data_IF_333656947976
#
_entry.id   IF_333656947976
#
_cell.length_a   1.000
_cell.length_b   1.000
_cell.length_c   1.000
_cell.angle_alpha   90.00
_cell.angle_beta   90.00
_cell.angle_gamma   90.00
#
_symmetry.space_group_name_H-M   'P 1'
#
loop_
_entity.id
_entity.type
_entity.pdbx_description
1 polymer ?
#
# COMPACT_ATOMS: atom_id res chain seq x y z
N UNK A 1 -15.42 -25.29 -24.81
CA UNK A 1 -13.88 -24.89 -24.70
C UNK A 1 -13.65 -24.83 -23.04
N UNK A 2 -13.34 -25.70 -22.75
CA UNK A 2 -12.81 -25.14 -20.92
C UNK A 2 -12.34 -24.26 -20.94
N UNK A 3 -12.32 -23.23 -19.77
CA UNK A 3 -11.88 -21.99 -19.92
C UNK A 3 -10.71 -22.44 -18.49
N UNK A 4 -9.57 -22.80 -18.84
CA UNK A 4 -8.80 -23.46 -17.99
C UNK A 4 -8.82 -22.02 -16.62
N UNK A 5 -9.56 -21.94 -15.73
CA UNK A 5 -9.55 -21.48 -15.11
C UNK A 5 -7.90 -21.12 -14.01
N UNK A 6 -7.56 -19.46 -14.01
CA UNK A 6 -6.15 -19.65 -13.98
C UNK A 6 -5.77 -20.06 -12.53
N UNK A 7 -4.68 -20.56 -12.48
CA UNK A 7 -4.18 -20.95 -11.12
C UNK A 7 -3.97 -20.05 -9.95
N UNK A 8 -4.53 -20.27 -8.59
CA UNK A 8 -4.41 -19.46 -7.67
C UNK A 8 -2.81 -18.70 -7.49
N UNK A 9 -2.82 -17.14 -7.11
CA UNK A 9 -3.70 -16.22 -6.40
C UNK A 9 -4.36 -16.21 -7.76
N UNK A 10 -4.14 -15.94 -8.76
CA UNK A 10 -4.66 -14.93 -9.80
C UNK A 10 -5.78 -15.02 -10.45
N UNK A 11 -6.86 -15.88 -9.65
CA UNK A 11 -8.45 -16.37 -10.06
C UNK A 11 -9.05 -15.09 -8.71
N UNK A 12 -7.86 -15.39 -7.63
CA UNK A 12 -8.81 -14.10 -6.67
C UNK A 12 -8.59 -13.10 -6.99
N UNK A 13 -7.63 -12.35 -7.72
CA UNK A 13 -7.61 -10.84 -8.08
C UNK A 13 -8.44 -10.87 -9.29
N UNK A 14 -8.34 -11.87 -9.87
CA UNK A 14 -9.26 -11.37 -11.26
C UNK A 14 -11.11 -11.46 -10.96
N UNK A 15 -11.35 -12.32 -9.83
CA UNK A 15 -12.41 -11.83 -9.25
C UNK A 15 -12.87 -10.86 -8.33
N UNK A 16 -11.68 -10.30 -7.84
CA UNK A 16 -12.08 -8.92 -7.36
C UNK A 16 -11.68 -8.00 -8.07
N UNK A 17 -11.29 -7.98 -9.04
CA UNK A 17 -11.56 -6.55 -9.97
C UNK A 17 -12.56 -5.82 -10.04
N UNK A 18 -13.91 -5.93 -10.14
CA UNK A 18 -15.13 -5.69 -10.01
C UNK A 18 -15.22 -4.20 -8.91
N UNK A 19 -14.75 -4.71 -7.94
CA UNK A 19 -14.41 -4.26 -6.85
C UNK A 19 -13.98 -3.24 -6.13
N UNK A 20 -13.00 -2.76 -7.35
CA UNK A 20 -11.91 -1.60 -7.25
C UNK A 20 -12.72 -0.55 -6.83
N UNK A 21 -14.19 0.34 -7.19
CA UNK A 21 -14.53 1.25 -6.60
C UNK A 21 -14.79 1.02 -5.24
N UNK A 22 -14.65 0.01 -4.45
CA UNK A 22 -15.28 0.31 -3.23
C UNK A 22 -13.62 -0.07 -2.33
N UNK A 23 -12.73 -0.75 -2.70
CA UNK A 23 -11.37 -0.53 -2.03
C UNK A 23 -10.81 0.89 -2.36
N UNK A 24 -11.06 1.79 -3.62
CA UNK A 24 -10.64 2.84 -3.55
C UNK A 24 -11.28 3.80 -2.19
N UNK A 25 -12.61 3.59 -2.38
CA UNK A 25 -13.19 4.79 -1.10
C UNK A 25 -12.77 4.11 0.19
N UNK A 26 -13.00 2.93 0.42
CA UNK A 26 -11.90 2.16 1.91
C UNK A 26 -10.62 2.89 1.81
N UNK A 27 -9.86 2.86 0.91
CA UNK A 27 -8.26 3.03 1.06
C UNK A 27 -8.72 4.87 1.19
N UNK A 28 -9.41 5.62 0.73
CA UNK A 28 -9.48 7.13 1.23
C UNK A 28 -9.82 7.15 2.38
N UNK A 29 -10.77 6.69 3.18
CA UNK A 29 -11.70 6.93 3.91
C UNK A 29 -10.54 6.60 5.25
N UNK A 30 -9.59 5.21 5.48
CA UNK A 30 -8.30 5.47 5.71
C UNK A 30 -7.59 6.12 6.38
N UNK A 31 -7.27 6.96 4.34
CA UNK A 31 -6.63 7.75 4.45
C UNK A 31 -6.57 9.28 5.45
N UNK A 32 -7.96 9.42 4.94
CA UNK A 32 -8.44 10.59 6.51
C UNK A 32 -8.65 10.84 7.47
N UNK A 33 -9.14 9.30 8.09
CA UNK A 33 -9.24 8.91 9.50
C UNK A 33 -7.76 9.11 9.89
N UNK A 34 -7.04 8.57 9.28
CA UNK A 34 -5.81 9.12 10.07
C UNK A 34 -5.22 9.99 9.87
N UNK A 35 -5.70 11.12 8.41
CA UNK A 35 -5.26 12.28 9.16
C UNK A 35 -6.03 12.81 10.22
N UNK A 36 -7.43 12.91 10.23
CA UNK A 36 -8.21 13.30 11.40
C UNK A 36 -7.74 12.80 12.90
N UNK A 37 -6.96 11.82 12.95
CA UNK A 37 -6.36 11.08 14.35
C UNK A 37 -4.76 11.92 14.53
N UNK A 38 -4.28 12.02 13.64
CA UNK A 38 -2.93 12.76 13.55
C UNK A 38 -2.87 14.18 13.59
N UNK A 39 -4.07 15.11 13.18
CA UNK A 39 -4.40 16.38 13.51
C UNK A 39 -4.90 16.25 14.63
N UNK A 40 -5.87 15.75 15.18
CA UNK A 40 -6.18 16.11 16.69
C UNK A 40 -6.00 15.63 17.64
N UNK A 41 -5.67 14.16 17.71
CA UNK A 41 -5.21 13.31 18.62
C UNK A 41 -3.84 13.43 18.94
N UNK A 42 -2.98 13.26 17.95
CA UNK A 42 -1.09 13.84 17.96
C UNK A 42 -1.11 15.20 18.70
N UNK A 43 -2.09 16.23 17.91
CA UNK A 43 -1.48 17.22 17.73
C UNK A 43 -1.96 17.92 19.94
N UNK A 44 -3.07 17.29 20.51
CA UNK A 44 -3.59 17.42 21.65
C UNK A 44 -2.52 16.62 22.67
N UNK A 45 -1.89 15.44 22.50
CA UNK A 45 -1.13 14.50 23.22
C UNK A 45 0.46 15.85 22.92
N UNK A 46 0.75 16.37 21.90
CA UNK A 46 1.75 17.36 21.42
C UNK A 46 1.87 18.69 22.42
N UNK A 47 0.23 19.17 22.22
CA UNK A 47 -0.18 20.39 22.97
C UNK A 47 0.29 20.14 24.89
N UNK A 48 0.02 19.17 25.06
CA UNK A 48 0.04 18.23 26.60
C UNK A 48 1.48 18.39 27.08
N UNK A 49 2.08 17.60 25.99
CA UNK A 49 3.44 17.38 26.66
C UNK A 49 4.29 18.94 26.48
N UNK A 50 4.28 19.33 25.68
CA UNK A 50 4.52 20.77 25.42
C UNK A 50 4.06 21.77 26.16
N UNK A 51 3.22 22.17 26.96
CA UNK A 51 2.42 22.80 27.54
C UNK A 51 3.45 23.73 28.92
N UNK A 52 4.26 22.96 29.49
CA UNK A 52 5.50 23.64 30.26
C UNK A 52 6.75 23.49 29.90
N UNK A 53 7.62 23.94 30.42
CA UNK A 53 9.10 24.43 30.63
C UNK A 53 9.57 22.99 30.31
N UNK A 54 10.54 22.91 30.07
CA UNK A 54 11.51 21.67 29.53
C UNK A 54 11.91 21.20 31.25
N UNK A 55 12.63 22.16 31.56
CA UNK A 55 12.85 21.54 33.55
C UNK A 55 11.54 20.40 34.05
N UNK A 56 10.67 20.95 33.76
CA UNK A 56 9.68 20.64 34.97
C UNK A 56 9.12 18.71 33.54
N UNK A 57 9.10 19.00 32.69
CA UNK A 57 8.95 17.59 31.66
C UNK A 57 9.81 16.82 31.77
N UNK A 58 11.43 17.45 32.00
CA UNK A 58 12.50 16.56 32.25
C UNK A 58 12.10 15.71 33.88
N UNK A 59 11.83 16.71 34.49
CA UNK A 59 11.52 15.85 35.98
C UNK A 59 10.40 15.28 36.46
N UNK A 60 9.16 15.09 35.15
CA UNK A 60 7.95 14.29 35.19
C UNK A 60 8.78 12.70 35.70
N UNK A 61 7.94 12.25 36.86
CA UNK A 61 7.58 10.89 37.37
C UNK A 61 6.82 10.51 36.38
N UNK A 62 7.52 8.77 36.71
CA UNK A 62 6.60 7.66 35.73
C UNK A 62 5.15 7.99 35.81
N UNK A 63 3.92 7.54 34.43
CA UNK A 63 2.56 8.53 35.08
C UNK A 63 2.23 9.30 35.39
N UNK A 64 3.22 10.34 35.12
CA UNK A 64 2.33 11.74 35.07
C UNK A 64 1.73 11.76 33.66
N UNK A 65 0.94 13.01 33.63
CA UNK A 65 0.15 13.71 32.44
C UNK A 65 1.26 13.68 31.91
N UNK A 66 2.27 14.11 32.16
CA UNK A 66 3.60 14.69 30.88
C UNK A 66 3.67 13.55 30.33
N UNK A 67 4.23 12.50 31.27
CA UNK A 67 4.64 10.89 30.73
C UNK A 67 3.40 10.11 30.15
N UNK A 68 2.72 10.41 29.86
CA UNK A 68 1.18 9.63 29.43
C UNK A 68 1.19 10.41 28.25
N UNK A 69 1.25 11.74 28.12
CA UNK A 69 1.14 12.48 27.15
C UNK A 69 2.25 11.99 25.97
N UNK A 70 3.40 12.52 26.06
CA UNK A 70 4.55 11.46 25.87
C UNK A 70 4.52 10.21 25.31
N UNK A 71 3.90 9.54 25.90
CA UNK A 71 3.92 7.58 25.62
C UNK A 71 2.53 7.98 24.24
N UNK A 72 1.65 8.78 24.50
CA UNK A 72 0.57 8.68 23.61
C UNK A 72 0.85 9.31 22.25
N UNK A 73 2.17 10.46 22.42
CA UNK A 73 2.28 10.93 21.01
C UNK A 73 2.96 10.12 20.53
N UNK A 74 3.77 9.21 20.96
CA UNK A 74 5.02 8.24 20.16
C UNK A 74 3.75 6.93 19.85
N UNK A 75 3.08 6.53 20.87
CA UNK A 75 1.88 5.71 20.26
C UNK A 75 1.53 6.14 18.52
N UNK A 76 1.05 7.06 18.52
CA UNK A 76 0.41 7.61 17.67
C UNK A 76 1.23 7.83 16.21
N UNK A 77 2.22 8.72 16.61
CA UNK A 77 3.49 8.77 15.55
C UNK A 77 4.05 7.03 14.62
N UNK A 78 3.48 6.04 15.55
CA UNK A 78 4.15 5.12 14.67
C UNK A 78 2.93 4.43 14.50
N UNK A 79 1.77 4.43 14.75
CA UNK A 79 0.93 3.42 13.71
C UNK A 79 0.46 4.47 13.09
N UNK A 80 -0.12 5.15 13.09
CA UNK A 80 -0.73 6.62 12.08
C UNK A 80 0.03 6.34 10.66
N UNK A 81 1.22 6.67 10.69
CA UNK A 81 1.53 6.24 9.14
C UNK A 81 1.62 5.31 8.98
N UNK A 82 1.06 4.18 9.55
CA UNK A 82 1.43 2.44 9.01
C UNK A 82 -0.10 2.61 8.04
N UNK A 83 -0.95 3.28 8.94
CA UNK A 83 -2.59 3.33 8.26
C UNK A 83 -2.42 4.12 6.76
N UNK A 84 -2.07 5.42 6.87
CA UNK A 84 -1.97 6.18 5.92
C UNK A 84 -1.27 5.35 4.48
N UNK A 85 -0.14 4.98 4.40
CA UNK A 85 0.30 3.86 3.83
C UNK A 85 -0.55 2.81 3.14
N UNK A 86 -1.15 1.78 4.27
CA UNK A 86 -1.56 1.04 3.77
C UNK A 86 -3.08 1.75 2.87
N UNK A 87 -3.84 2.64 3.31
CA UNK A 87 -5.18 3.65 2.40
C UNK A 87 -4.49 3.80 0.99
N UNK A 88 -3.29 4.72 0.98
CA UNK A 88 -2.98 5.11 -0.12
C UNK A 88 -2.46 3.58 -1.37
N UNK A 89 -2.16 2.73 -0.43
CA UNK A 89 -1.83 1.60 -1.06
C UNK A 89 -3.10 0.55 -1.80
N UNK A 90 -4.15 0.51 -0.58
CA UNK A 90 -5.20 0.60 -1.28
C UNK A 90 -5.79 1.27 -2.45
N UNK A 91 -5.94 2.74 -2.24
CA UNK A 91 -6.00 3.79 -3.81
C UNK A 91 -5.17 3.03 -5.30
N UNK A 92 -3.98 2.79 -4.65
CA UNK A 92 -3.43 2.24 -6.11
C UNK A 92 -3.33 0.79 -6.22
N UNK A 93 -3.97 0.23 -5.39
CA UNK A 93 -4.39 -1.41 -5.82
C UNK A 93 -5.87 -1.35 -6.43
N UNK A 94 -6.54 -0.55 -6.13
CA UNK A 94 -7.89 -0.25 -6.86
C UNK A 94 -7.63 0.42 -8.36
N UNK A 95 -6.74 1.13 -8.27
CA UNK A 95 -6.57 2.04 -9.72
C UNK A 95 -5.59 0.77 -10.58
N UNK A 96 -4.83 -0.57 -10.41
CA UNK A 96 -3.92 -1.20 -10.47
C UNK A 96 -5.43 -2.43 -11.09
N UNK A 97 -6.50 -2.86 -10.40
CA UNK A 97 -7.39 -3.25 -10.67
C UNK A 97 -8.18 -2.81 -11.74
N UNK A 98 -9.07 -1.47 -11.78
CA UNK A 98 -9.34 -1.08 -12.73
C UNK A 98 -8.74 -0.52 -14.06
N UNK A 99 -7.15 -0.98 -14.17
CA UNK A 99 -6.59 -0.91 -15.51
C UNK A 99 -6.44 -2.38 -15.76
N UNK A 100 -6.82 -3.48 -15.08
CA UNK A 100 -7.00 -4.89 -14.89
C UNK A 100 -7.87 -4.98 -16.03
N UNK A 101 -9.25 -4.75 -15.61
CA UNK A 101 -10.37 -4.29 -16.14
C UNK A 101 -10.43 -3.65 -17.30
N UNK A 102 -10.00 -2.91 -17.71
CA UNK A 102 -9.82 -2.14 -18.74
C UNK A 102 -9.23 -3.05 -19.93
N UNK A 103 -8.19 -4.02 -19.29
CA UNK A 103 -7.42 -4.61 -20.41
C UNK A 103 -8.25 -5.84 -20.69
N UNK A 104 -9.29 -6.29 -20.12
CA UNK A 104 -9.37 -7.31 -20.02
C UNK A 104 -10.61 -7.14 -21.18
N UNK A 105 -11.64 -6.35 -20.69
CA UNK A 105 -12.52 -5.92 -21.87
C UNK A 105 -11.80 -5.15 -22.98
N UNK A 106 -10.74 -4.42 -23.44
CA UNK A 106 -10.15 -4.18 -24.38
C UNK A 106 -9.67 -5.44 -25.35
N UNK A 107 -9.05 -6.34 -24.80
CA UNK A 107 -8.88 -7.80 -25.31
C UNK A 107 -10.07 -8.55 -25.61
N UNK A 108 -11.21 -8.46 -24.98
CA UNK A 108 -12.66 -9.03 -25.13
C UNK A 108 -12.85 -8.51 -26.34
N UNK A 109 -12.96 -7.36 -26.84
CA UNK A 109 -13.21 -6.60 -27.87
C UNK A 109 -12.28 -6.70 -29.05
N UNK A 110 -11.06 -7.10 -29.15
CA UNK A 110 -10.20 -7.76 -29.90
C UNK A 110 -10.47 -8.77 -30.51
N UNK A 111 -10.93 -9.69 -29.84
CA UNK A 111 -11.90 -10.96 -30.04
C UNK A 111 -12.81 -11.00 -30.78
N UNK A 112 -13.90 -10.46 -30.69
CA UNK A 112 -15.22 -9.65 -31.00
C UNK A 112 -14.63 -9.24 -32.64
N UNK A 113 -13.76 -8.31 -32.75
CA UNK A 113 -13.48 -8.09 -33.96
C UNK A 113 -12.80 -8.97 -35.12
N UNK A 114 -11.51 -9.38 -34.36
CA UNK A 114 -10.86 -11.26 -34.78
C UNK A 114 -11.94 -12.18 -35.16
N UNK A 115 -13.44 -12.58 -34.71
CA UNK A 115 -14.18 -13.17 -34.73
C UNK A 115 -15.22 -12.88 -35.80
N UNK A 116 -15.09 -11.24 -36.55
CA UNK A 116 -15.63 -10.74 -37.57
C UNK A 116 -15.16 -10.83 -38.63
N UNK A 117 -14.19 -11.13 -39.01
CA UNK A 117 -12.98 -10.82 -39.87
C UNK A 117 -13.54 -12.91 -40.87
N UNK A 118 -13.45 -12.87 -42.01
CA UNK A 118 -13.11 -14.11 -42.48
C UNK A 118 -11.83 -14.89 -42.38
N UNK A 119 -12.11 -16.36 -41.84
CA UNK A 119 -11.01 -16.98 -41.64
C UNK A 119 -9.64 -17.33 -41.96
N UNK A 120 -9.30 -17.05 -43.35
CA UNK A 120 -8.15 -16.81 -44.51
C UNK A 120 -7.61 -15.55 -43.64
N UNK A 121 -8.27 -14.55 -42.86
CA UNK A 121 -7.66 -12.85 -42.58
C UNK A 121 -7.74 -13.07 -41.16
N UNK A 122 -8.25 -13.97 -40.35
CA UNK A 122 -8.18 -13.70 -38.41
C UNK A 122 -6.77 -13.89 -38.40
N UNK A 123 -6.33 -12.93 -37.68
CA UNK A 123 -4.97 -13.51 -36.64
C UNK A 123 -4.95 -13.92 -36.14
N UNK A 124 -3.85 -14.75 -35.65
CA UNK A 124 -3.55 -15.37 -34.34
C UNK A 124 -3.68 -14.76 -33.04
N UNK A 125 -4.59 -14.58 -32.33
CA UNK A 125 -4.34 -13.58 -31.32
C UNK A 125 -3.39 -13.84 -30.26
N UNK A 126 -2.43 -13.18 -29.73
CA UNK A 126 -0.94 -13.27 -28.89
C UNK A 126 -1.70 -13.60 -27.85
N UNK A 127 -0.67 -15.16 -27.37
CA UNK A 127 -0.75 -15.52 -26.15
C UNK A 127 -1.22 -14.77 -24.79
N UNK A 128 -1.65 -14.86 -23.82
CA UNK A 128 -1.70 -13.87 -22.65
C UNK A 128 -0.03 -13.22 -22.29
N UNK A 129 0.35 -12.08 -22.15
CA UNK A 129 2.03 -11.50 -22.30
C UNK A 129 2.01 -11.83 -21.14
N UNK A 130 2.97 -12.12 -20.63
CA UNK A 130 3.91 -12.40 -19.10
C UNK A 130 3.54 -10.99 -18.28
N UNK A 131 3.68 -10.21 -19.07
CA UNK A 131 3.58 -8.84 -18.42
C UNK A 131 1.91 -8.53 -17.36
N UNK A 132 1.11 -9.30 -17.65
CA UNK A 132 0.03 -9.93 -17.54
C UNK A 132 0.31 -10.29 -15.79
N UNK A 133 0.72 -11.05 -15.81
CA UNK A 133 1.29 -12.04 -14.27
C UNK A 133 2.30 -11.40 -13.93
N UNK A 134 2.63 -10.07 -13.95
CA UNK A 134 3.72 -9.28 -13.36
C UNK A 134 3.49 -8.33 -13.14
N UNK A 135 2.35 -7.88 -13.65
CA UNK A 135 1.15 -6.81 -13.43
C UNK A 135 1.13 -6.90 -12.13
N UNK A 136 0.13 -8.47 -11.87
CA UNK A 136 -0.80 -8.99 -10.91
C UNK A 136 0.11 -9.31 -9.28
N UNK A 137 1.58 -9.62 -10.34
CA UNK A 137 2.59 -10.16 -8.83
C UNK A 137 3.01 -8.98 -8.10
N UNK A 138 3.39 -8.16 -9.15
CA UNK A 138 3.50 -6.92 -8.37
C UNK A 138 2.63 -6.43 -7.23
N UNK A 139 1.60 -5.97 -8.17
CA UNK A 139 0.28 -5.36 -7.56
C UNK A 139 0.21 -6.43 -6.06
N UNK A 140 0.28 -7.75 -5.83
CA UNK A 140 -0.44 -8.64 -4.83
C UNK A 140 1.16 -8.28 -4.19
N UNK A 141 2.38 -8.20 -4.22
CA UNK A 141 3.91 -7.93 -3.29
C UNK A 141 3.62 -6.61 -2.95
N UNK A 142 3.37 -5.71 -3.98
CA UNK A 142 2.96 -4.57 -2.88
C UNK A 142 1.97 -4.44 -1.53
N UNK A 143 1.03 -4.88 -2.08
CA UNK A 143 0.21 -4.72 -1.07
C UNK A 143 0.79 -5.53 0.50
N UNK A 144 1.14 -6.81 0.02
CA UNK A 144 1.46 -8.04 1.33
C UNK A 144 3.07 -7.14 2.13
N UNK A 145 3.83 -6.25 1.28
CA UNK A 145 4.72 -5.90 2.18
C UNK A 145 3.76 -4.30 2.84
N UNK A 146 3.01 -3.85 2.16
CA UNK A 146 2.39 -2.64 3.68
C UNK A 146 1.82 -3.22 4.31
N UNK A 147 1.08 -4.57 4.34
CA UNK A 147 0.37 -5.40 5.58
C UNK A 147 0.98 -5.77 6.68
N UNK A 148 2.54 -6.10 5.92
CA UNK A 148 3.87 -7.06 6.62
C UNK A 148 4.05 -5.62 7.70
N UNK A 149 4.14 -4.00 7.01
CA UNK A 149 4.55 -3.00 7.83
C UNK A 149 3.59 -2.68 8.48
N UNK A 150 2.51 -2.58 8.37
CA UNK A 150 0.96 -2.86 9.06
C UNK A 150 1.36 -3.39 10.15
N UNK A 151 1.45 -4.89 9.98
CA UNK A 151 1.39 -5.64 11.46
C UNK A 151 2.57 -5.18 12.33
N UNK A 152 3.88 -5.25 12.16
CA UNK A 152 4.87 -4.50 12.80
C UNK A 152 4.84 -3.25 13.78
N UNK A 153 4.12 -2.17 12.71
CA UNK A 153 3.85 -1.36 13.47
C UNK A 153 2.96 -1.28 14.06
N UNK A 154 1.71 -2.25 14.33
CA UNK A 154 0.85 -2.11 15.57
C UNK A 154 1.69 -2.93 16.61
N UNK A 155 2.34 -3.55 16.13
CA UNK A 155 2.79 -4.42 16.85
C UNK A 155 4.06 -3.62 17.78
N UNK A 156 5.07 -2.62 17.00
CA UNK A 156 5.91 -1.84 18.02
C UNK A 156 4.55 -0.93 18.92
N UNK A 157 3.73 -0.30 18.33
CA UNK A 157 2.80 0.53 18.79
C UNK A 157 2.32 0.37 20.27
N UNK A 158 1.97 -1.22 20.19
CA UNK A 158 1.22 -1.60 21.13
C UNK A 158 2.31 -2.54 22.27
N UNK A 159 3.19 -2.44 21.76
CA UNK A 159 4.64 -3.19 22.84
C UNK A 159 5.54 -2.80 23.27
N UNK A 160 6.40 -2.24 22.04
CA UNK A 160 7.98 -1.48 22.48
C UNK A 160 7.95 -0.18 23.29
N UNK A 161 6.78 0.32 21.80
CA UNK A 161 6.86 2.10 21.88
C UNK A 161 6.25 2.30 23.73
N UNK A 162 5.07 2.10 24.04
CA UNK A 162 4.54 2.28 25.04
C UNK A 162 5.62 1.47 26.48
N UNK A 163 6.04 0.67 26.54
CA UNK A 163 7.01 -0.22 27.08
C UNK A 163 8.28 1.33 27.76
N UNK A 164 8.88 1.45 26.00
CA UNK A 164 9.94 2.47 26.27
C UNK A 164 9.56 3.84 27.01
N UNK A 165 8.55 4.09 26.47
CA UNK A 165 7.96 5.94 26.90
C UNK A 165 7.25 5.81 28.03
N UNK A 166 7.04 4.56 28.89
CA UNK A 166 6.19 4.51 30.15
C UNK A 166 7.07 4.89 31.45
N UNK A 167 8.43 4.86 30.97
CA UNK A 167 9.21 5.20 31.84
C UNK A 167 9.26 6.69 32.65
N UNK A 168 10.35 7.14 33.67
CA UNK A 168 10.20 9.01 33.96
C UNK A 168 10.94 9.03 32.73
N UNK A 169 10.66 10.54 32.38
CA UNK A 169 11.54 11.69 30.89
C UNK A 169 12.62 11.31 31.03
N UNK A 170 12.92 11.89 32.24
CA UNK A 170 14.81 11.41 32.90
C UNK A 170 15.60 10.47 32.57
N UNK A 171 15.01 8.90 32.90
CA UNK A 171 14.91 7.94 32.38
C UNK A 171 15.44 7.49 30.94
N UNK A 172 14.24 8.19 30.05
CA UNK A 172 14.69 7.85 28.72
C UNK A 172 15.54 8.54 28.22
N UNK A 173 15.97 9.71 29.14
CA UNK A 173 17.13 10.76 28.13
C UNK A 173 18.46 9.98 28.74
N UNK A 174 18.53 9.23 29.80
CA UNK A 174 19.77 8.68 30.43
C UNK A 174 19.28 7.01 30.61
N UNK A 175 19.16 6.58 29.18
CA UNK A 175 18.76 4.94 29.07
C UNK A 175 19.92 3.89 29.78
N UNK A 176 21.62 4.20 30.11
CA UNK A 176 22.30 3.66 30.31
C UNK A 176 22.49 3.12 31.83
N UNK A 177 21.53 3.10 32.39
CA UNK A 177 20.96 2.60 33.76
C UNK A 177 21.42 1.07 33.63
N UNK A 178 22.30 0.79 34.75
CA UNK A 178 22.70 -1.03 34.76
C UNK A 178 21.48 -1.79 35.20
N UNK A 179 21.04 -2.21 34.41
CA UNK A 179 19.50 -3.20 34.60
C UNK A 179 18.29 -3.42 34.28
N UNK A 180 17.93 -1.69 33.47
CA UNK A 180 16.65 -1.09 33.29
C UNK A 180 16.18 -1.79 31.96
N UNK A 181 17.04 -2.83 31.20
CA UNK A 181 16.43 -2.86 29.98
C UNK A 181 16.02 -1.43 28.93
N UNK A 182 16.33 -0.94 29.01
CA UNK A 182 16.06 0.68 28.54
C UNK A 182 16.80 0.45 27.24
N UNK A 183 18.18 0.06 27.25
CA UNK A 183 19.06 0.56 26.39
C UNK A 183 18.60 -0.43 25.26
N UNK A 184 17.95 -1.97 25.56
CA UNK A 184 17.73 -2.54 24.60
C UNK A 184 15.87 -2.36 23.96
N UNK A 185 15.27 -1.27 25.06
CA UNK A 185 13.96 -0.93 24.06
C UNK A 185 14.58 0.07 23.17
N UNK A 186 15.16 0.74 23.35
CA UNK A 186 15.76 2.42 22.56
C UNK A 186 16.22 1.93 21.53
N UNK A 187 16.75 0.15 21.83
CA UNK A 187 17.80 -0.11 20.06
C UNK A 187 16.74 -0.35 19.34
N UNK A 188 15.38 -1.37 19.59
CA UNK A 188 14.58 -1.80 18.89
C UNK A 188 13.28 -0.33 18.76
N UNK A 189 13.06 0.86 19.44
CA UNK A 189 12.38 1.38 19.00
C UNK A 189 12.85 2.30 17.85
N UNK A 190 14.29 2.81 17.70
CA UNK A 190 15.50 3.71 16.75
C UNK A 190 15.76 2.83 16.20
N UNK A 191 15.89 1.61 15.89
CA UNK A 191 16.14 0.49 14.45
C UNK A 191 15.02 0.49 13.43
N UNK A 192 13.88 0.26 14.37
CA UNK A 192 12.29 0.79 13.51
C UNK A 192 12.15 1.63 13.06
N UNK A 193 12.57 2.87 13.23
CA UNK A 193 12.42 4.27 12.90
C UNK A 193 13.11 4.04 11.30
N UNK A 194 14.46 3.54 11.48
CA UNK A 194 15.47 3.61 10.51
C UNK A 194 15.09 2.53 9.09
N UNK A 195 14.38 1.24 9.52
CA UNK A 195 13.67 0.37 8.11
C UNK A 195 12.45 0.39 7.90
N UNK A 196 11.43 0.99 8.87
CA UNK A 196 10.12 0.61 8.52
C UNK A 196 9.50 1.71 7.63
N UNK A 197 9.85 2.91 7.66
CA UNK A 197 9.40 3.69 6.37
C UNK A 197 10.15 3.14 5.19
N UNK A 198 11.72 3.18 4.72
CA UNK A 198 12.07 2.19 3.68
C UNK A 198 11.27 0.84 3.30
N UNK A 199 10.54 -0.13 4.02
CA UNK A 199 10.14 -0.94 3.73
C UNK A 199 8.39 -0.44 3.23
N UNK A 200 7.65 0.14 3.61
CA UNK A 200 6.59 1.11 3.41
C UNK A 200 6.83 1.22 1.43
N UNK A 201 8.01 2.37 1.43
CA UNK A 201 8.50 2.83 0.11
C UNK A 201 8.42 1.52 -0.95
N UNK A 202 9.27 0.82 -0.60
CA UNK A 202 9.13 -0.79 -1.23
C UNK A 202 8.06 -1.44 -1.69
N UNK A 203 6.94 -1.27 -0.66
CA UNK A 203 5.68 -1.52 -0.72
C UNK A 203 5.04 -0.59 -2.04
N UNK A 204 4.92 0.55 -1.95
CA UNK A 204 4.51 1.64 -2.77
C UNK A 204 5.28 1.06 -4.43
N UNK A 205 6.78 1.19 -3.96
CA UNK A 205 7.56 0.82 -5.39
C UNK A 205 6.80 -0.30 -5.97
N UNK A 206 6.63 -1.28 -5.85
CA UNK A 206 5.84 -2.75 -6.06
C UNK A 206 4.34 -2.16 -6.76
N UNK A 207 3.70 -1.16 -6.38
CA UNK A 207 2.60 -0.97 -6.57
C UNK A 207 2.40 0.04 -8.16
N UNK A 208 3.33 0.83 -8.07
CA UNK A 208 3.85 1.84 -9.03
C UNK A 208 3.94 0.67 -10.52
N UNK A 209 4.98 -0.29 -9.93
CA UNK A 209 5.69 -0.87 -10.74
C UNK A 209 4.54 -1.77 -11.68
N UNK A 210 3.41 -2.03 -10.91
CA UNK A 210 1.90 -2.74 -11.22
C UNK A 210 1.59 -1.83 -11.72
N UNK A 211 0.97 -0.44 -11.71
CA UNK A 211 0.27 0.29 -12.42
C UNK A 211 1.18 0.36 -13.78
N UNK A 212 2.63 1.08 -14.00
CA UNK A 212 3.41 0.77 -14.92
C UNK A 212 2.97 -0.16 -15.87
N UNK A 213 3.35 -1.38 -15.43
CA UNK A 213 3.19 -2.83 -16.60
C UNK A 213 1.30 -3.10 -16.90
N UNK A 214 0.71 -2.41 -16.38
CA UNK A 214 -0.85 -2.83 -16.72
C UNK A 214 -0.87 -1.67 -17.93
N UNK A 215 -0.51 -0.46 -17.68
CA UNK A 215 -0.37 0.01 -18.80
C UNK A 215 0.31 0.52 -19.67
N UNK A 216 1.52 -0.63 -19.79
CA UNK A 216 2.31 -0.87 -20.91
C UNK A 216 1.05 -2.35 -21.51
N UNK A 217 0.95 -2.88 -21.14
CA UNK A 217 -0.39 -3.90 -21.46
C UNK A 217 -1.26 -3.34 -22.50
N UNK A 218 -2.12 -2.13 -21.68
CA UNK A 218 -3.06 -1.88 -22.28
C UNK A 218 -2.90 -0.87 -23.52
N UNK A 219 -1.56 -0.20 -23.62
CA UNK A 219 -0.97 0.44 -25.06
C UNK A 219 -0.61 -1.31 -25.33
N UNK A 220 -0.08 -1.89 -25.19
CA UNK A 220 0.40 -2.90 -26.56
C UNK A 220 -1.14 -3.40 -27.05
N UNK A 221 -2.36 -3.81 -26.28
CA UNK A 221 -3.36 -3.95 -26.94
C UNK A 221 -4.16 -3.15 -27.64
N UNK A 222 -4.42 -1.91 -27.65
CA UNK A 222 -4.78 -0.48 -28.58
C UNK A 222 -3.81 -0.87 -29.37
N UNK A 223 -2.49 -0.63 -29.47
CA UNK A 223 -1.69 -0.58 -30.87
C UNK A 223 -2.25 -2.55 -31.79
N UNK A 224 -2.61 -3.28 -30.93
CA UNK A 224 -2.51 -4.38 -32.06
C UNK A 224 -4.12 -4.33 -32.62
N UNK A 225 -5.25 -3.97 -31.72
CA UNK A 225 -6.26 -3.37 -32.83
C UNK A 225 -5.90 -2.52 -33.46
N UNK A 226 -5.85 -1.41 -33.38
CA UNK A 226 -5.35 -0.24 -34.59
C UNK A 226 -5.03 -1.11 -35.82
N UNK A 227 -3.74 -1.86 -35.64
CA UNK A 227 -3.45 -2.64 -37.07
C UNK A 227 -4.24 -3.47 -37.64
N UNK A 228 -4.90 -4.31 -36.31
CA UNK A 228 -6.35 -4.99 -37.50
C UNK A 228 -7.42 -4.49 -37.83
N UNK A 229 -7.71 -2.98 -37.53
CA UNK A 229 -8.48 -2.42 -37.90
C UNK A 229 -7.88 -1.71 -39.23
N UNK A 230 -6.53 -1.30 -39.47
CA UNK A 230 -6.36 -0.46 -40.37
C UNK A 230 -5.96 -1.95 -41.33
N UNK A 231 -6.04 -2.78 -41.11
CA UNK A 231 -6.04 -3.85 -42.12
C UNK A 231 -7.46 -4.35 -42.87
N UNK A 232 -8.68 -4.10 -41.92
CA UNK A 232 -9.80 -4.18 -42.45
C UNK A 232 -10.33 -3.17 -43.64
N UNK A 233 -9.76 -1.80 -43.30
CA UNK A 233 -10.21 -0.88 -44.25
C UNK A 233 -9.35 -1.13 -45.44
N UNK A 234 -8.00 -1.02 -45.52
CA UNK A 234 -7.13 -1.62 -47.12
C UNK A 234 -7.66 -2.74 -47.72
N UNK A 235 -8.80 -3.93 -47.10
CA UNK A 235 -8.87 -4.79 -47.99
C UNK A 235 -10.32 -4.21 -48.89
N UNK A 236 -10.78 -3.24 -48.17
CA UNK A 236 -12.38 -2.77 -48.87
C UNK A 236 -11.95 -1.89 -50.21
N UNK A 237 -10.43 -1.68 -50.87
CA UNK A 237 -10.61 -0.85 -51.89
C UNK A 237 -9.97 -1.54 -52.63
N UNK A 238 -10.20 -3.26 -53.12
CA UNK A 238 -10.05 -3.95 -54.63
C UNK A 238 -11.18 -4.54 -54.81
#
# INVERSE_FOLDING_TARGET
MDEKKAPFPFNMIESMMPTYPMIAVVGWMIVLLSFLIGATALSSAQAAFYSDAKALREAAAAGSAFAQANVTAHVIETWVPQFKFVGLGLGLMAISMALGSIAKALRRMGQLIASSLPADRRPALPPIPRRVRLFQLSTLMGVMVLLAALIVGVALATGVVPAYFNHSIAAELNPAQPGSGLLAQLAVVSSFADWLNPLRMVGMAFLFSGITLALTVIIGTLRTQAAMLARLQGGQGV
#
